data_IF_129794979823
#
_entry.id   IF_129794979823
#
_cell.length_a   1.000
_cell.length_b   1.000
_cell.length_c   1.000
_cell.angle_alpha   90.00
_cell.angle_beta   90.00
_cell.angle_gamma   90.00
#
_symmetry.space_group_name_H-M   'P 1'
#
loop_
_entity.id
_entity.type
_entity.pdbx_description
1 polymer ?
#
# COMPACT_ATOMS: atom_id res chain seq x y z
N UNK A 1 23.27 -5.20 -16.43
CA UNK A 1 23.84 -4.24 -16.44
C UNK A 1 24.00 -3.67 -15.09
N UNK A 2 25.43 -3.83 -14.77
CA UNK A 2 25.84 -2.72 -13.38
C UNK A 2 25.30 -1.49 -13.52
N UNK A 3 24.61 -0.73 -12.19
CA UNK A 3 24.47 0.59 -12.45
C UNK A 3 25.78 1.29 -12.16
N UNK A 4 26.50 2.13 -13.06
CA UNK A 4 27.56 2.99 -12.75
C UNK A 4 27.58 3.60 -11.17
N UNK A 5 28.42 3.66 -10.57
CA UNK A 5 28.49 4.65 -9.41
C UNK A 5 28.94 5.98 -10.19
N UNK A 6 27.96 6.77 -10.24
CA UNK A 6 28.30 8.05 -10.89
C UNK A 6 27.81 9.18 -9.82
N UNK A 7 28.24 10.48 -9.90
CA UNK A 7 28.18 11.92 -9.25
C UNK A 7 26.64 11.73 -9.51
N UNK A 8 25.79 11.50 -10.77
CA UNK A 8 24.39 11.58 -10.62
C UNK A 8 23.39 10.52 -9.71
N UNK A 9 24.01 9.29 -9.95
CA UNK A 9 23.40 8.17 -9.41
C UNK A 9 23.66 8.68 -7.59
N UNK A 10 24.80 8.87 -7.36
CA UNK A 10 24.82 9.12 -6.45
C UNK A 10 24.32 10.18 -4.97
N UNK A 11 24.25 11.63 -6.00
CA UNK A 11 23.55 12.20 -5.75
C UNK A 11 22.06 12.43 -5.71
N UNK A 12 21.46 11.44 -6.92
CA UNK A 12 19.75 11.28 -6.55
C UNK A 12 19.19 10.43 -5.26
N UNK A 13 20.00 9.98 -4.72
CA UNK A 13 19.69 8.74 -3.52
C UNK A 13 19.62 10.25 -2.27
N UNK A 14 20.16 11.27 -2.67
CA UNK A 14 19.77 12.14 -1.32
C UNK A 14 18.35 12.91 -1.42
N UNK A 15 18.07 12.65 -2.38
CA UNK A 15 16.23 13.04 -2.95
C UNK A 15 15.27 11.89 -2.67
N UNK A 16 15.52 11.04 -2.85
CA UNK A 16 14.55 10.02 -2.23
C UNK A 16 14.01 9.59 -1.45
N UNK A 17 12.70 9.72 -1.19
CA UNK A 17 11.57 9.53 0.23
C UNK A 17 11.96 10.53 1.23
N UNK A 18 11.99 11.50 0.49
CA UNK A 18 12.25 12.45 1.88
C UNK A 18 11.28 13.76 1.48
N UNK A 19 11.14 14.60 3.25
CA UNK A 19 10.19 15.56 3.33
C UNK A 19 10.65 16.67 2.93
N UNK A 20 11.50 16.60 2.64
CA UNK A 20 12.96 18.25 2.94
C UNK A 20 13.92 17.92 1.94
N UNK A 21 14.44 18.79 0.98
CA UNK A 21 15.35 18.74 -0.01
C UNK A 21 16.64 18.70 0.40
N UNK A 22 17.25 19.33 1.76
CA UNK A 22 18.60 19.54 2.25
C UNK A 22 18.75 19.11 3.21
N UNK A 23 17.14 19.03 4.13
CA UNK A 23 17.97 18.77 5.83
C UNK A 23 16.98 17.65 5.74
N UNK A 24 17.91 16.25 6.05
CA UNK A 24 17.38 15.24 6.38
C UNK A 24 17.39 14.78 8.51
N UNK A 25 15.95 14.94 8.43
CA UNK A 25 15.57 14.77 10.05
C UNK A 25 15.69 12.89 10.55
N UNK A 26 15.87 12.81 11.51
CA UNK A 26 16.22 11.57 11.89
C UNK A 26 16.10 11.81 13.99
N UNK A 27 16.29 10.32 14.09
CA UNK A 27 16.16 10.52 16.11
C UNK A 27 17.50 11.14 16.24
N UNK A 28 17.51 12.30 17.25
CA UNK A 28 18.98 12.57 18.07
C UNK A 28 19.04 14.00 17.24
N UNK A 29 18.35 14.31 15.57
CA UNK A 29 18.57 15.73 14.87
C UNK A 29 18.87 15.60 13.31
N UNK A 30 19.61 16.06 12.71
CA UNK A 30 19.23 16.53 11.39
C UNK A 30 20.52 15.98 10.40
N UNK A 31 20.96 15.71 9.41
CA UNK A 31 21.88 15.95 8.47
C UNK A 31 21.22 16.89 7.89
N UNK A 32 22.41 17.95 7.55
CA UNK A 32 22.05 19.34 7.03
C UNK A 32 23.57 18.88 5.52
N UNK A 33 22.30 18.84 4.09
CA UNK A 33 23.03 18.77 3.20
C UNK A 33 23.61 20.38 2.06
N UNK A 34 23.24 21.22 2.91
CA UNK A 34 23.42 22.34 2.08
C UNK A 34 24.84 22.79 1.77
N UNK A 35 25.68 22.28 1.84
CA UNK A 35 27.56 21.98 1.68
C UNK A 35 27.79 20.73 1.12
N UNK A 36 27.03 19.87 1.10
CA UNK A 36 27.33 18.81 0.37
C UNK A 36 27.66 18.40 -0.96
N UNK A 37 29.05 17.98 -1.34
CA UNK A 37 29.43 17.68 -2.55
C UNK A 37 29.75 16.57 -3.04
N UNK A 38 29.70 15.81 -4.11
CA UNK A 38 29.89 14.40 -4.61
C UNK A 38 30.86 14.99 -5.67
N UNK A 39 31.62 14.77 -5.19
CA UNK A 39 33.28 14.87 -6.57
C UNK A 39 33.17 13.00 -6.97
N UNK A 40 33.48 12.40 -8.58
CA UNK A 40 33.20 11.72 -9.14
C UNK A 40 35.02 11.27 -8.92
N UNK A 41 35.49 10.47 -8.33
CA UNK A 41 37.24 9.44 -8.26
C UNK A 41 37.29 9.19 -9.94
N UNK A 42 36.92 8.01 -10.26
CA UNK A 42 36.78 7.39 -11.21
C UNK A 42 35.68 6.39 -11.72
N UNK A 43 35.14 6.06 -12.81
CA UNK A 43 33.81 5.50 -13.08
C UNK A 43 33.00 4.82 -12.31
N UNK A 44 33.67 4.56 -11.44
CA UNK A 44 33.02 3.79 -10.32
C UNK A 44 32.79 3.63 -9.00
N UNK A 45 33.47 5.04 -8.76
CA UNK A 45 33.43 5.66 -7.02
C UNK A 45 33.26 7.25 -6.81
N UNK A 46 32.76 7.55 -6.30
CA UNK A 46 32.47 8.60 -5.78
C UNK A 46 32.55 9.23 -4.01
N UNK A 47 33.23 10.28 -3.92
CA UNK A 47 33.29 11.06 -2.82
C UNK A 47 32.31 11.86 -2.61
N UNK A 48 31.57 11.78 -1.43
CA UNK A 48 30.79 12.53 -0.72
C UNK A 48 31.45 13.52 0.51
N UNK A 49 31.44 14.56 0.53
CA UNK A 49 31.88 16.03 1.82
C UNK A 49 31.28 16.96 1.78
N UNK A 50 31.41 17.32 3.34
CA UNK A 50 30.49 18.72 3.17
C UNK A 50 29.14 18.92 4.08
N UNK A 51 28.61 17.59 4.08
CA UNK A 51 27.34 17.11 5.03
C UNK A 51 28.09 17.43 6.21
N UNK A 52 27.09 18.02 7.24
CA UNK A 52 27.25 18.29 8.78
C UNK A 52 25.67 17.73 9.51
N UNK A 53 25.87 16.77 10.38
CA UNK A 53 25.17 16.27 11.51
C UNK A 53 24.91 17.76 12.20
N UNK A 54 23.55 17.74 12.80
CA UNK A 54 22.87 18.91 13.71
C UNK A 54 22.08 17.97 14.69
N UNK A 55 22.45 18.32 15.93
CA UNK A 55 22.24 17.39 16.76
C UNK A 55 21.22 18.22 17.81
N UNK A 56 19.66 17.26 17.86
CA UNK A 56 18.65 17.93 18.12
C UNK A 56 18.72 18.55 20.08
N UNK A 57 18.31 19.26 20.27
CA UNK A 57 18.70 19.76 21.74
C UNK A 57 18.20 18.68 23.08
N UNK A 58 16.73 17.32 22.35
CA UNK A 58 16.73 16.29 23.62
C UNK A 58 17.32 14.75 22.25
N UNK A 59 18.19 13.56 22.84
CA UNK A 59 18.02 12.37 22.56
C UNK A 59 16.78 11.73 22.45
N UNK A 60 17.02 11.43 21.04
CA UNK A 60 15.26 10.70 20.61
C UNK A 60 15.67 9.20 20.16
N UNK A 61 14.74 8.22 20.52
CA UNK A 61 14.84 7.33 19.31
C UNK A 61 13.50 7.30 18.58
N UNK A 62 13.69 6.33 17.46
CA UNK A 62 12.19 6.51 16.44
C UNK A 62 11.87 5.29 17.36
N UNK A 63 10.34 4.57 17.51
CA UNK A 63 9.59 4.10 18.13
C UNK A 63 8.76 3.53 16.49
N UNK A 64 9.23 2.20 15.89
CA UNK A 64 8.55 1.87 14.67
C UNK A 64 7.89 0.77 15.11
N UNK A 65 6.55 0.34 15.06
CA UNK A 65 5.60 -0.78 15.25
C UNK A 65 4.78 -1.59 14.26
N UNK A 66 4.72 -2.69 13.48
CA UNK A 66 3.79 -3.31 12.92
C UNK A 66 2.71 -3.87 13.82
N UNK A 67 1.67 -4.29 13.58
CA UNK A 67 0.22 -5.27 13.96
C UNK A 67 -0.19 -5.89 12.95
N UNK A 68 -0.45 -7.08 13.51
CA UNK A 68 -1.46 -7.60 12.60
C UNK A 68 -2.56 -7.25 12.32
N UNK A 69 -3.02 -7.01 11.06
CA UNK A 69 -3.84 -6.37 10.43
C UNK A 69 -4.80 -7.49 10.24
N UNK A 70 -4.44 -8.32 9.89
CA UNK A 70 -5.24 -9.58 9.76
C UNK A 70 -4.82 -10.93 8.53
N UNK A 71 -5.50 -11.22 7.68
CA UNK A 71 -5.47 -12.19 6.47
C UNK A 71 -6.37 -11.42 5.41
N UNK A 72 -5.01 -11.84 4.02
CA UNK A 72 -5.83 -11.24 2.77
C UNK A 72 -5.88 -12.49 2.02
N UNK A 73 -6.99 -11.95 1.44
CA UNK A 73 -7.03 -12.72 0.13
C UNK A 73 -7.83 -11.84 -1.32
N UNK A 74 -7.73 -12.19 -2.41
CA UNK A 74 -7.33 -10.56 -3.50
C UNK A 74 -8.20 -11.67 -4.30
N UNK A 75 -8.67 -11.01 -5.26
CA UNK A 75 -9.03 -11.36 -6.61
C UNK A 75 -9.14 -10.38 -7.85
N UNK A 76 -8.78 -10.73 -9.10
CA UNK A 76 -8.63 -9.85 -9.80
C UNK A 76 -9.13 -9.99 -11.45
N UNK A 77 -9.89 -8.97 -11.84
CA UNK A 77 -10.41 -9.26 -13.09
C UNK A 77 -10.31 -7.92 -14.02
N UNK A 78 -10.54 -7.91 -14.61
CA UNK A 78 -10.95 -6.89 -16.01
C UNK A 78 -12.15 -6.49 -16.53
N UNK A 79 -12.52 -5.18 -16.36
CA UNK A 79 -13.92 -4.63 -16.94
C UNK A 79 -13.69 -4.29 -18.06
N UNK A 80 -14.36 -4.20 -18.63
CA UNK A 80 -14.84 -3.44 -20.58
C UNK A 80 -15.90 -2.97 -21.20
N UNK A 81 -17.44 -3.81 -19.99
CA UNK A 81 -18.11 -3.04 -20.66
C UNK A 81 -18.45 -1.41 -20.44
N UNK A 82 -18.91 -0.41 -21.00
CA UNK A 82 -18.83 1.05 -20.48
C UNK A 82 -20.00 1.27 -19.82
N UNK A 83 -21.00 0.27 -19.58
CA UNK A 83 -22.60 0.54 -18.89
C UNK A 83 -21.83 -0.08 -17.69
N UNK A 84 -20.72 -0.95 -17.15
CA UNK A 84 -20.29 -1.69 -16.14
C UNK A 84 -19.39 -0.55 -15.17
N UNK A 85 -18.96 -0.18 -16.22
CA UNK A 85 -17.73 0.81 -15.71
C UNK A 85 -18.59 1.94 -15.50
N UNK A 86 -19.43 3.09 -15.79
CA UNK A 86 -20.21 3.77 -15.30
C UNK A 86 -21.48 3.43 -14.06
N UNK A 87 -21.04 2.26 -13.86
CA UNK A 87 -22.02 2.04 -12.96
C UNK A 87 -21.15 1.36 -11.23
N UNK A 88 -20.17 1.80 -12.03
CA UNK A 88 -18.83 0.39 -10.81
C UNK A 88 -19.24 0.85 -9.45
N UNK A 89 -19.69 2.43 -8.99
CA UNK A 89 -19.69 2.85 -7.52
C UNK A 89 -20.73 1.83 -7.11
N UNK A 90 -21.72 2.10 -7.96
CA UNK A 90 -23.28 1.40 -7.52
C UNK A 90 -22.93 -0.13 -7.26
N UNK A 91 -22.17 -0.72 -8.57
CA UNK A 91 -21.90 -2.25 -7.66
C UNK A 91 -21.34 -2.57 -6.59
N UNK A 92 -20.68 -1.74 -6.53
CA UNK A 92 -19.07 -2.10 -5.60
C UNK A 92 -20.39 -1.90 -4.24
N UNK A 93 -20.87 -1.08 -4.22
CA UNK A 93 -22.03 -0.98 -3.11
C UNK A 93 -22.53 -1.85 -3.10
N UNK A 94 -23.43 -2.63 -3.93
CA UNK A 94 -24.43 -3.69 -3.67
C UNK A 94 -23.62 -5.29 -3.66
N UNK A 95 -22.08 -5.24 -4.20
CA UNK A 95 -21.49 -6.35 -3.66
C UNK A 95 -21.52 -6.17 -1.90
N UNK A 96 -20.95 -4.96 -1.27
CA UNK A 96 -20.87 -4.95 -0.13
C UNK A 96 -22.21 -5.49 0.43
N UNK A 97 -23.21 -4.70 0.13
CA UNK A 97 -24.33 -5.17 1.03
C UNK A 97 -24.81 -6.09 0.69
N UNK A 98 -24.59 -6.97 -0.35
CA UNK A 98 -25.03 -8.29 -0.79
C UNK A 98 -23.79 -9.14 0.21
N UNK A 99 -23.24 -9.13 0.60
CA UNK A 99 -21.58 -9.76 1.54
C UNK A 99 -22.34 -9.57 2.80
N UNK A 100 -22.76 -8.68 3.42
CA UNK A 100 -23.46 -8.19 4.57
C UNK A 100 -24.47 -9.06 5.04
N UNK A 101 -25.79 -8.89 4.00
CA UNK A 101 -26.70 -9.55 4.21
C UNK A 101 -26.28 -11.08 3.81
N UNK A 102 -25.72 -11.84 3.51
CA UNK A 102 -25.93 -12.94 3.20
C UNK A 102 -24.83 -14.06 4.02
N UNK A 103 -23.77 -13.02 4.75
CA UNK A 103 -23.36 -13.79 6.07
C UNK A 103 -23.38 -13.05 7.43
N UNK A 104 -25.39 -12.19 7.53
CA UNK A 104 -25.54 -12.13 8.50
C UNK A 104 -25.86 -12.93 9.40
N UNK A 105 -25.27 -12.68 10.40
CA UNK A 105 -25.25 -14.16 11.63
C UNK A 105 -24.14 -15.31 11.55
N UNK A 106 -23.27 -15.14 11.09
CA UNK A 106 -22.22 -15.79 10.52
C UNK A 106 -20.99 -15.28 11.07
N UNK A 107 -20.47 -14.16 9.92
CA UNK A 107 -19.48 -13.25 10.42
C UNK A 107 -19.70 -11.70 10.42
N UNK A 108 -19.33 -11.24 11.58
CA UNK A 108 -19.71 -9.46 11.47
C UNK A 108 -18.97 -8.92 11.02
N UNK A 109 -19.72 -8.12 10.43
CA UNK A 109 -18.84 -6.38 9.60
C UNK A 109 -17.88 -6.24 9.54
N UNK A 110 -17.25 -5.99 11.03
CA UNK A 110 -16.20 -5.42 11.59
C UNK A 110 -14.94 -6.49 11.90
N UNK A 111 -15.53 -7.90 11.46
CA UNK A 111 -13.96 -8.93 11.02
C UNK A 111 -13.29 -9.15 9.78
N UNK A 112 -13.87 -8.21 8.66
CA UNK A 112 -13.37 -7.78 7.46
C UNK A 112 -13.54 -6.70 6.53
N UNK A 113 -12.76 -6.10 6.31
CA UNK A 113 -12.74 -5.39 4.96
C UNK A 113 -12.59 -5.31 3.46
N UNK A 114 -13.19 -5.10 2.74
CA UNK A 114 -13.12 -5.13 1.39
C UNK A 114 -13.01 -3.88 0.46
N UNK A 115 -11.90 -3.75 -0.44
CA UNK A 115 -11.63 -3.12 -1.00
C UNK A 115 -11.38 -2.98 -2.41
N UNK A 116 -11.98 -1.94 -2.82
CA UNK A 116 -11.45 -2.16 -4.69
C UNK A 116 -10.53 -1.31 -5.45
N UNK A 117 -9.70 -1.77 -5.62
CA UNK A 117 -9.02 -0.74 -6.87
C UNK A 117 -9.01 -1.07 -8.22
N UNK A 118 -9.28 0.12 -9.02
CA UNK A 118 -10.09 0.48 -10.13
C UNK A 118 -8.92 0.65 -10.95
N UNK A 119 -7.51 0.06 -11.48
CA UNK A 119 -7.08 0.43 -12.40
C UNK A 119 -7.22 0.53 -13.65
N UNK A 120 -7.22 1.56 -14.05
CA UNK A 120 -7.57 2.59 -15.52
C UNK A 120 -8.88 3.76 -15.47
N UNK A 121 -8.86 3.73 -13.90
CA UNK A 121 -9.96 4.75 -13.26
C UNK A 121 -9.32 5.32 -11.96
N UNK A 122 -8.88 5.64 -11.24
CA UNK A 122 -8.62 5.41 -10.00
C UNK A 122 -7.94 4.92 -8.83
N UNK A 123 -7.00 3.80 -9.24
CA UNK A 123 -6.71 2.60 -8.49
C UNK A 123 -5.62 3.38 -7.77
N UNK A 124 -5.02 4.46 -8.33
CA UNK A 124 -3.78 5.21 -7.60
C UNK A 124 -3.59 6.02 -6.42
N UNK A 125 -4.55 7.25 -7.07
CA UNK A 125 -4.78 8.45 -6.35
C UNK A 125 -6.19 8.46 -5.64
N UNK A 126 -6.70 7.43 -6.03
CA UNK A 126 -8.00 7.65 -5.65
C UNK A 126 -9.01 9.36 -5.91
N UNK A 127 -9.70 9.29 -4.59
CA UNK A 127 -10.01 10.88 -4.73
C UNK A 127 -9.18 11.99 -5.25
N UNK A 128 -8.35 11.74 -5.57
CA UNK A 128 -7.33 13.20 -5.64
C UNK A 128 -7.01 12.75 -7.47
N UNK A 129 -7.75 11.58 -7.83
CA UNK A 129 -7.03 11.28 -9.25
C UNK A 129 -7.56 12.88 -10.40
N UNK A 130 -6.68 13.32 -10.96
CA UNK A 130 -7.09 14.67 -11.69
C UNK A 130 -8.13 14.21 -13.18
N UNK A 131 -7.76 13.15 -13.50
CA UNK A 131 -8.59 12.33 -14.81
C UNK A 131 -9.99 11.51 -14.16
N UNK A 132 -11.06 11.69 -14.35
CA UNK A 132 -11.54 11.06 -14.03
C UNK A 132 -12.81 10.03 -15.34
N UNK A 133 -11.75 10.30 -16.14
CA UNK A 133 -12.48 9.50 -17.28
C UNK A 133 -11.87 8.14 -17.46
N UNK A 134 -12.65 6.80 -17.28
CA UNK A 134 -12.36 5.91 -17.43
C UNK A 134 -11.33 5.26 -18.54
N UNK A 135 -10.49 4.60 -18.63
CA UNK A 135 -9.31 3.56 -19.72
C UNK A 135 -10.66 2.94 -20.23
N UNK A 136 -10.75 2.59 -21.56
CA UNK A 136 -11.04 0.95 -22.45
C UNK A 136 -11.22 -0.09 -21.44
N UNK A 137 -10.31 -0.38 -20.77
CA UNK A 137 -10.45 -1.58 -19.81
C UNK A 137 -10.26 -1.09 -18.23
N UNK A 138 -10.91 -1.19 -17.44
CA UNK A 138 -10.63 -0.91 -16.27
C UNK A 138 -10.40 -2.45 -15.38
N UNK A 139 -8.99 -2.36 -14.66
CA UNK A 139 -8.60 -3.73 -14.08
C UNK A 139 -9.22 -3.56 -12.46
N UNK A 140 -9.78 -4.38 -11.79
CA UNK A 140 -10.41 -4.64 -10.87
C UNK A 140 -9.71 -5.30 -10.09
N UNK A 141 -9.02 -5.14 -8.96
CA UNK A 141 -8.75 -6.07 -7.47
C UNK A 141 -9.13 -5.84 -6.39
N UNK A 142 -9.82 -6.90 -6.29
CA UNK A 142 -10.90 -6.95 -4.68
C UNK A 142 -10.03 -7.82 -3.81
N UNK A 143 -9.71 -6.82 -2.78
CA UNK A 143 -8.63 -6.55 -1.50
C UNK A 143 -9.55 -6.84 -0.11
N UNK A 144 -9.60 -8.28 -0.03
CA UNK A 144 -10.67 -8.24 1.36
C UNK A 144 -9.06 -8.90 2.41
N UNK A 145 -9.54 -8.12 3.48
CA UNK A 145 -8.55 -7.92 4.25
C UNK A 145 -9.16 -8.85 6.14
N UNK A 146 -9.17 -9.94 6.68
CA UNK A 146 -10.23 -10.32 7.06
C UNK A 146 -9.38 -11.27 8.89
N UNK A 147 -10.42 -11.05 9.99
CA UNK A 147 -9.10 -11.47 11.79
C UNK A 147 -8.75 -13.07 10.69
N UNK A 148 -9.43 -13.89 9.97
CA UNK A 148 -8.71 -15.21 9.81
C UNK A 148 -8.53 -15.29 8.38
N UNK A 149 -7.78 -16.22 8.33
CA UNK A 149 -7.52 -16.69 6.55
C UNK A 149 -9.27 -17.19 5.61
N UNK A 150 -9.68 -18.28 6.92
CA UNK A 150 -10.82 -18.59 5.93
C UNK A 150 -12.16 -17.70 6.03
N UNK A 151 -12.32 -16.94 7.07
CA UNK A 151 -13.17 -15.37 6.68
C UNK A 151 -12.55 -14.47 5.64
N UNK A 152 -11.68 -14.45 5.31
CA UNK A 152 -10.87 -13.33 3.82
C UNK A 152 -11.00 -14.44 2.93
N UNK A 153 -11.05 -15.70 2.90
CA UNK A 153 -11.58 -16.76 1.44
C UNK A 153 -12.63 -16.50 1.44
N UNK A 154 -13.73 -17.07 2.36
CA UNK A 154 -14.93 -17.13 2.51
C UNK A 154 -15.47 -15.50 1.37
N UNK A 155 -15.43 -14.59 2.30
CA UNK A 155 -15.48 -12.92 1.90
C UNK A 155 -14.98 -12.64 0.28
N UNK A 156 -13.84 -12.91 -0.19
CA UNK A 156 -13.22 -12.82 -1.30
C UNK A 156 -14.38 -13.68 -2.16
N UNK A 157 -14.47 -15.03 -2.07
CA UNK A 157 -15.48 -15.59 -2.66
C UNK A 157 -16.50 -15.58 -3.02
N UNK A 158 -17.17 -15.05 -1.70
CA UNK A 158 -18.32 -14.46 -2.38
C UNK A 158 -18.62 -12.86 -2.87
N UNK A 159 -18.10 -12.19 -2.66
CA UNK A 159 -17.50 -10.81 -3.39
C UNK A 159 -17.21 -10.85 -5.53
N UNK A 160 -16.47 -12.14 -5.55
CA UNK A 160 -15.95 -12.56 -6.65
C UNK A 160 -17.68 -12.81 -7.86
N UNK A 161 -17.97 -14.00 -6.93
CA UNK A 161 -19.19 -14.46 -7.32
C UNK A 161 -20.29 -13.50 -7.22
N UNK A 162 -20.39 -12.65 -6.31
CA UNK A 162 -21.80 -11.47 -6.46
C UNK A 162 -21.10 -10.66 -7.49
N UNK A 163 -19.82 -9.76 -7.82
CA UNK A 163 -19.70 -9.08 -8.83
C UNK A 163 -19.89 -9.47 -10.49
N UNK A 164 -20.07 -10.34 -10.62
CA UNK A 164 -20.39 -10.87 -11.66
C UNK A 164 -21.69 -11.18 -12.05
N UNK A 165 -23.12 -10.91 -11.03
CA UNK A 165 -24.14 -11.03 -10.95
C UNK A 165 -24.86 -9.83 -10.53
N UNK A 166 -24.23 -8.71 -10.30
CA UNK A 166 -24.88 -7.74 -9.90
C UNK A 166 -25.42 -6.92 -10.65
N UNK A 167 -26.87 -6.64 -11.01
CA UNK A 167 -27.56 -5.57 -11.98
C UNK A 167 -27.39 -4.49 -11.96
N UNK A 168 -27.13 -4.05 -13.12
CA UNK A 168 -26.71 -2.25 -13.08
C UNK A 168 -27.40 -2.01 -14.21
N UNK A 169 -27.48 -0.73 -14.16
CA UNK A 169 -28.62 0.08 -15.49
C UNK A 169 -27.78 -0.23 -16.93
N UNK A 170 -28.45 -0.38 -17.80
CA UNK A 170 -28.03 -0.82 -19.51
C UNK A 170 -27.45 -2.26 -19.52
N UNK A 171 -27.52 -2.82 -18.79
CA UNK A 171 -26.58 -4.29 -18.65
C UNK A 171 -27.94 -4.94 -19.73
N UNK A 172 -26.43 -5.78 -20.47
CA UNK A 172 -27.44 -6.68 -21.38
C UNK A 172 -27.53 -8.10 -21.18
N UNK A 173 -26.94 -8.56 -20.21
CA UNK A 173 -26.97 -10.11 -19.63
C UNK A 173 -27.20 -10.29 -18.41
N UNK A 174 -27.18 -11.39 -17.94
CA UNK A 174 -27.54 -12.03 -16.83
C UNK A 174 -25.99 -12.40 -15.78
N UNK A 175 -25.25 -12.59 -16.08
CA UNK A 175 -23.73 -12.48 -15.88
C UNK A 175 -22.58 -12.13 -16.60
N UNK A 176 -21.37 -12.53 -16.41
CA UNK A 176 -20.40 -12.20 -16.95
C UNK A 176 -19.76 -10.72 -17.26
N UNK A 177 -19.64 -10.03 -15.67
CA UNK A 177 -19.52 -8.47 -16.67
C UNK A 177 -18.05 -8.39 -16.46
N UNK A 178 -17.22 -9.55 -15.46
CA UNK A 178 -15.68 -8.99 -15.50
C UNK A 178 -15.43 -10.46 -16.33
N UNK A 179 -14.10 -10.23 -16.53
CA UNK A 179 -13.24 -11.40 -17.25
C UNK A 179 -11.91 -11.47 -15.72
N UNK A 180 -12.11 -12.75 -14.90
CA UNK A 180 -10.89 -13.10 -14.35
C UNK A 180 -10.19 -14.02 -14.89
N UNK A 181 -8.60 -13.65 -15.13
CA UNK A 181 -7.49 -14.26 -15.59
C UNK A 181 -7.20 -15.73 -15.08
N UNK A 182 -7.53 -16.09 -14.07
CA UNK A 182 -6.88 -17.12 -13.25
C UNK A 182 -8.23 -17.93 -13.09
N UNK A 183 -7.77 -19.91 -12.56
CA UNK A 183 -8.73 -20.19 -12.18
C UNK A 183 -8.09 -21.17 -11.11
N UNK A 184 -7.97 -21.50 -9.76
CA UNK A 184 -9.19 -20.95 -9.28
C UNK A 184 -8.94 -19.24 -9.27
N UNK A 185 -9.77 -17.80 -9.44
CA UNK A 185 -10.36 -16.78 -9.10
C UNK A 185 -9.65 -15.93 -8.04
N UNK A 186 -9.08 -16.69 -6.94
CA UNK A 186 -8.97 -16.07 -5.41
C UNK A 186 -7.31 -16.30 -5.10
N UNK A 187 -7.23 -15.83 -4.74
CA UNK A 187 -5.74 -15.84 -4.44
C UNK A 187 -5.44 -15.74 -2.97
N UNK A 188 -5.20 -16.72 -1.79
CA UNK A 188 -4.28 -16.56 -0.43
C UNK A 188 -2.94 -15.63 -0.53
N UNK A 189 -2.94 -14.20 0.15
CA UNK A 189 -2.22 -13.94 0.39
C UNK A 189 -1.43 -13.55 1.73
N UNK A 190 -1.82 -14.40 2.73
CA UNK A 190 -1.30 -14.81 3.76
C UNK A 190 -1.34 -13.55 4.76
N UNK A 191 -0.93 -13.56 6.17
CA UNK A 191 -1.15 -12.71 7.04
C UNK A 191 -0.70 -10.96 6.43
N UNK A 192 -1.05 -10.00 6.91
CA UNK A 192 -1.13 -8.46 6.31
C UNK A 192 -0.75 -8.04 7.83
N UNK A 193 0.22 -7.35 7.92
CA UNK A 193 0.90 -6.34 9.23
C UNK A 193 0.69 -4.72 8.34
N UNK A 194 0.31 -3.56 9.79
CA UNK A 194 -0.21 -2.55 9.32
C UNK A 194 0.92 -1.68 10.17
N UNK A 195 1.45 -0.49 9.90
CA UNK A 195 2.30 0.29 10.84
C UNK A 195 1.38 0.66 11.73
N UNK A 196 1.51 0.30 12.87
CA UNK A 196 0.91 0.75 14.45
C UNK A 196 1.79 2.25 14.90
N UNK A 197 2.72 2.09 15.12
CA UNK A 197 3.76 2.85 16.12
C UNK A 197 4.60 3.72 14.96
N UNK A 198 4.28 4.79 14.64
CA UNK A 198 5.52 5.93 14.81
C UNK A 198 5.87 7.16 15.25
N UNK A 199 6.48 7.09 16.31
CA UNK A 199 7.10 8.33 17.58
C UNK A 199 8.44 8.28 17.19
N UNK A 200 8.75 9.32 18.26
CA UNK A 200 9.90 9.49 18.16
C UNK A 200 9.86 10.02 20.13
N UNK A 201 10.56 8.69 21.03
CA UNK A 201 10.49 9.18 22.06
C UNK A 201 11.96 9.53 22.88
N UNK A 202 11.33 11.10 23.52
CA UNK A 202 12.83 11.01 24.21
C UNK A 202 13.20 9.83 25.00
N UNK A 203 14.77 10.62 24.86
CA UNK A 203 15.28 9.58 26.31
C UNK A 203 16.42 10.54 26.76
N UNK A 204 16.70 10.52 28.31
CA UNK A 204 17.80 11.47 29.46
C UNK A 204 18.69 10.73 28.87
N UNK A 205 19.08 8.95 29.34
CA UNK A 205 20.30 8.44 29.34
C UNK A 205 20.20 7.23 28.15
N UNK A 206 20.77 7.80 26.84
CA UNK A 206 21.04 6.75 25.72
C UNK A 206 21.71 5.88 25.91
N UNK A 207 22.29 5.65 26.57
CA UNK A 207 23.31 4.18 27.12
C UNK A 207 22.59 3.46 28.00
N UNK A 208 21.51 3.78 28.80
CA UNK A 208 20.27 2.72 29.50
C UNK A 208 19.32 1.90 28.52
N UNK A 209 19.49 2.61 27.89
CA UNK A 209 17.84 2.41 26.47
C UNK A 209 18.05 1.10 25.61
N UNK A 210 17.75 -0.47 26.00
CA UNK A 210 17.68 -0.93 25.56
C UNK A 210 18.85 -1.95 25.92
N UNK A 211 18.57 -3.38 26.85
CA UNK A 211 19.94 -4.35 26.92
C UNK A 211 19.84 -4.64 25.30
N UNK A 212 21.15 -4.71 24.80
CA UNK A 212 21.51 -5.53 23.75
C UNK A 212 22.24 -6.46 24.07
N UNK A 213 21.50 -7.97 23.75
CA UNK A 213 21.91 -9.18 23.99
C UNK A 213 21.84 -9.81 22.65
N UNK A 214 23.09 -9.89 22.10
CA UNK A 214 23.40 -10.63 20.81
C UNK A 214 23.23 -12.80 21.08
N UNK A 215 21.72 -12.53 20.55
CA UNK A 215 21.51 -14.03 20.38
C UNK A 215 22.37 -14.89 19.43
N UNK A 216 23.09 -15.84 20.02
CA UNK A 216 24.04 -16.83 19.27
C UNK A 216 23.02 -17.88 18.86
#
# INVERSE_FOLDING_TARGET
>A
QQKPCNQASVSAHTFYEKSHHVMLSGPGGAVDLRRTRFDQIDPRRVRVSGSAFREADRYTVKLEGARLAGHRALTVGGARDPAFIRSIDTIQQAVRDKIRETQAGFIDPSQYSITFHRYGLDGVMGAWEPNRQAAHEVGILIDVVAETPEIAEAVCGLARSTILHVPFEGRRATAGNIAFPFSPAEIPAGPVYEFNIYHLMEIDEPESFGRLEWLQ
#
